data_IF_879538332218
#
_entry.id   IF_879538332218
#
_cell.length_a   1.000
_cell.length_b   1.000
_cell.length_c   1.000
_cell.angle_alpha   90.00
_cell.angle_beta   90.00
_cell.angle_gamma   90.00
#
_symmetry.space_group_name_H-M   'P 1'
#
loop_
_entity.id
_entity.type
_entity.pdbx_description
1 polymer ?
#
# COMPACT_ATOMS: atom_id res chain seq x y z
N UNK A 1 5.99 -13.01 16.01
CA UNK A 1 5.78 -12.78 14.73
C UNK A 1 6.26 -11.83 13.65
N UNK A 2 6.10 -11.96 12.58
CA UNK A 2 7.39 -11.55 11.24
C UNK A 2 6.00 -10.24 11.14
N UNK A 3 6.60 -8.93 10.94
CA UNK A 3 6.34 -8.18 10.32
C UNK A 3 6.45 -7.74 9.17
N UNK A 4 6.25 -7.22 7.87
CA UNK A 4 6.63 -7.04 6.60
C UNK A 4 6.62 -5.77 6.63
N UNK A 5 7.54 -4.91 5.99
CA UNK A 5 6.92 -3.50 5.37
C UNK A 5 6.99 -2.76 4.21
N UNK A 6 7.07 -1.95 3.20
CA UNK A 6 6.82 -1.62 2.10
C UNK A 6 6.93 -0.21 2.11
N UNK A 7 7.72 0.13 1.32
CA UNK A 7 7.86 2.18 0.79
C UNK A 7 7.07 2.35 -0.08
N UNK A 8 5.88 3.13 0.23
CA UNK A 8 4.99 3.59 -1.34
C UNK A 8 5.13 5.18 -1.49
N UNK A 9 4.98 5.45 -2.90
CA UNK A 9 4.51 6.92 -2.62
C UNK A 9 3.02 7.15 -1.86
N UNK A 10 2.97 8.63 -1.05
CA UNK A 10 1.58 9.33 -0.76
C UNK A 10 1.53 10.47 -0.49
N UNK A 11 0.58 11.10 -1.74
CA UNK A 11 0.58 12.28 -1.92
C UNK A 11 1.86 12.82 -2.46
N UNK A 12 2.18 13.81 -1.52
CA UNK A 12 3.61 14.64 -1.78
C UNK A 12 4.95 13.87 -0.63
N UNK A 13 4.32 12.86 -0.21
CA UNK A 13 5.38 12.14 1.11
C UNK A 13 5.75 10.92 0.44
N UNK A 14 6.30 10.15 1.62
CA UNK A 14 6.49 8.50 1.07
C UNK A 14 5.68 7.93 2.44
N UNK A 15 5.12 6.71 2.55
CA UNK A 15 4.73 6.06 3.14
C UNK A 15 4.99 4.90 3.35
N UNK A 16 5.23 3.93 4.67
CA UNK A 16 5.55 3.05 5.02
C UNK A 16 4.51 2.13 5.41
N UNK A 17 4.21 0.99 5.00
CA UNK A 17 3.29 0.13 5.26
C UNK A 17 3.71 -1.29 5.99
N UNK A 18 2.96 -1.20 7.11
CA UNK A 18 3.58 -2.33 7.73
C UNK A 18 2.14 -3.50 7.97
N UNK A 19 2.34 -4.64 8.01
CA UNK A 19 1.70 -5.74 7.62
C UNK A 19 2.27 -7.13 8.04
N UNK A 20 1.27 -8.15 8.65
CA UNK A 20 1.47 -9.14 8.89
C UNK A 20 1.50 -10.55 8.10
N UNK A 21 2.43 -11.10 7.13
CA UNK A 21 2.08 -12.61 6.42
C UNK A 21 1.43 -13.15 6.61
N UNK A 22 1.64 -13.64 7.95
CA UNK A 22 1.11 -14.85 8.52
C UNK A 22 -0.93 -14.93 9.12
N UNK A 23 -0.97 -13.65 8.76
CA UNK A 23 -2.79 -13.45 9.74
C UNK A 23 -3.26 -13.72 8.60
N UNK A 24 -4.57 -14.92 9.13
CA UNK A 24 -5.69 -14.69 7.86
C UNK A 24 -6.49 -13.50 8.02
N UNK A 25 -6.65 -12.48 8.74
CA UNK A 25 -7.07 -10.99 9.01
C UNK A 25 -5.76 -10.79 8.70
N UNK A 26 -5.92 -9.25 7.63
CA UNK A 26 -4.59 -8.43 7.66
C UNK A 26 -4.96 -7.10 8.20
N UNK A 27 -3.68 -6.63 8.82
CA UNK A 27 -4.31 -5.25 8.82
C UNK A 27 -2.86 -4.29 8.78
N UNK A 28 -2.71 -3.27 7.94
CA UNK A 28 -1.98 -2.50 7.26
C UNK A 28 -1.50 -0.86 8.65
N UNK A 29 -1.40 -0.99 9.08
CA UNK A 29 -0.38 0.26 9.73
C UNK A 29 0.46 1.38 8.93
N UNK A 30 -0.24 1.97 8.39
CA UNK A 30 -0.14 3.47 7.45
C UNK A 30 0.73 4.61 8.30
N UNK A 31 2.32 4.63 7.92
CA UNK A 31 3.26 5.68 8.54
C UNK A 31 3.49 6.61 7.53
N UNK A 32 3.26 7.94 7.86
CA UNK A 32 3.81 8.56 6.32
C UNK A 32 5.11 9.59 7.37
N UNK A 33 6.13 9.63 6.13
CA UNK A 33 7.58 10.88 6.39
C UNK A 33 6.75 11.88 6.77
N UNK A 34 7.35 12.79 8.24
CA UNK A 34 7.26 13.37 8.38
C UNK A 34 8.73 14.44 6.85
N UNK A 35 7.81 15.90 6.62
CA UNK A 35 8.78 16.44 5.63
C UNK A 35 9.73 17.71 6.15
N UNK A 36 9.91 17.59 7.54
CA UNK A 36 10.78 18.66 8.42
C UNK A 36 12.37 17.50 8.81
N UNK A 37 13.47 18.14 7.98
CA UNK A 37 14.87 17.36 7.30
C UNK A 37 15.53 17.58 9.31
N UNK A 38 15.99 16.34 9.70
CA UNK A 38 16.90 16.41 11.10
C UNK A 38 15.98 16.15 12.06
N UNK A 39 14.58 15.66 12.48
CA UNK A 39 14.28 15.31 12.89
C UNK A 39 14.48 13.43 13.29
N UNK A 40 14.91 13.24 14.53
CA UNK A 40 15.13 11.89 15.26
C UNK A 40 14.03 10.85 14.88
N UNK A 41 12.59 11.27 14.94
CA UNK A 41 10.98 10.80 14.66
C UNK A 41 10.41 11.32 13.42
N UNK A 42 10.93 10.84 12.04
CA UNK A 42 10.65 11.44 11.00
C UNK A 42 9.05 10.53 10.50
N UNK A 43 8.51 9.87 11.06
CA UNK A 43 7.48 8.78 10.95
C UNK A 43 6.37 9.22 12.00
N UNK A 44 5.53 9.53 11.26
CA UNK A 44 3.95 9.59 12.09
C UNK A 44 2.91 8.54 11.70
N UNK A 45 2.45 7.72 12.55
CA UNK A 45 1.68 6.58 12.29
C UNK A 45 0.27 7.39 11.84
N UNK A 46 -0.24 7.38 10.57
CA UNK A 46 -1.67 8.38 10.25
C UNK A 46 -2.79 7.35 10.91
N UNK A 47 -2.52 6.25 10.14
CA UNK A 47 -4.30 5.12 10.88
C UNK A 47 -3.71 3.96 10.57
N UNK A 48 -4.37 2.89 11.25
CA UNK A 48 -4.39 1.40 11.11
C UNK A 48 -5.68 1.00 9.96
N UNK A 49 -5.37 0.52 9.27
CA UNK A 49 -6.55 0.13 7.85
C UNK A 49 -6.90 -1.82 8.24
N UNK A 50 -8.18 -2.10 8.59
CA UNK A 50 -8.18 -3.69 8.86
C UNK A 50 -9.11 -4.26 10.23
N UNK A 51 -9.78 -5.20 10.03
CA UNK A 51 -9.56 -6.43 9.65
C UNK A 51 -9.44 -6.24 8.02
N UNK A 52 -8.58 -6.82 7.44
CA UNK A 52 -9.17 -7.47 5.92
C UNK A 52 -8.72 -8.65 5.49
N UNK A 53 -10.39 -9.94 5.15
CA UNK A 53 -9.95 -10.58 4.79
C UNK A 53 -9.49 -11.22 3.67
N UNK A 54 -8.42 -12.57 3.06
CA UNK A 54 -8.68 -12.56 1.60
C UNK A 54 -7.41 -11.61 0.97
N UNK A 55 -6.80 -10.81 1.23
CA UNK A 55 -5.28 -9.78 0.93
C UNK A 55 -4.60 -10.95 2.26
N UNK A 56 -3.59 -10.11 0.80
CA UNK A 56 -1.80 -10.60 1.34
C UNK A 56 -1.22 -9.23 0.88
N UNK A 57 -0.40 -8.69 0.50
CA UNK A 57 0.37 -7.75 0.78
C UNK A 57 -0.20 -6.55 -0.30
N UNK A 58 0.15 -5.19 0.20
CA UNK A 58 0.30 -3.79 -0.02
C UNK A 58 0.79 -4.05 -1.12
N UNK A 59 0.42 -2.89 -2.34
CA UNK A 59 1.41 -2.71 -3.45
C UNK A 59 1.57 -1.18 -3.45
N UNK A 60 0.52 -0.55 -2.92
CA UNK A 60 0.75 0.84 -3.12
C UNK A 60 -0.81 1.99 -2.64
N UNK A 61 -0.96 3.03 -2.78
CA UNK A 61 -2.01 4.02 -2.78
C UNK A 61 -2.89 4.00 -4.41
N UNK A 62 -4.09 4.05 -4.15
CA UNK A 62 -4.94 4.27 -5.52
C UNK A 62 -5.09 6.21 -4.62
N UNK A 63 -6.05 6.89 -6.28
CA UNK A 63 -6.14 8.19 -5.90
C UNK A 63 -6.66 9.16 -4.69
N UNK A 64 -7.68 8.25 -4.09
CA UNK A 64 -8.03 8.74 -2.89
C UNK A 64 -8.24 8.37 -1.83
N UNK A 65 -6.28 7.38 -1.49
CA UNK A 65 -6.02 6.77 -0.52
C UNK A 65 -6.20 5.17 -0.21
N UNK A 66 -7.43 4.97 -1.25
CA UNK A 66 -7.71 3.09 -1.11
C UNK A 66 -6.11 2.73 -1.54
N UNK A 67 -6.92 1.62 -0.76
CA UNK A 67 -5.39 0.54 -1.09
C UNK A 67 -5.31 -0.53 -2.29
N UNK A 68 -3.98 -0.56 -2.86
CA UNK A 68 -4.27 -1.46 -3.42
C UNK A 68 -3.68 -2.48 -3.33
N UNK A 69 -3.97 -3.84 -3.49
CA UNK A 69 -3.63 -5.42 -2.50
C UNK A 69 -3.49 -5.71 -3.88
N UNK A 70 -2.59 -6.88 -3.41
CA UNK A 70 -2.67 -8.55 -3.95
C UNK A 70 -3.36 -9.23 -2.68
N UNK A 71 -4.65 -10.06 -3.65
CA UNK A 71 -5.15 -10.91 -2.82
C UNK A 71 -4.85 -12.23 -2.64
N UNK A 72 -5.28 -13.24 -2.05
CA UNK A 72 -4.88 -14.17 -1.57
C UNK A 72 -5.13 -15.74 -2.78
N UNK A 73 -5.88 -14.78 -4.09
CA UNK A 73 -5.78 -15.76 -5.11
C UNK A 73 -4.79 -15.07 -6.45
N UNK A 74 -3.87 -14.04 -6.31
CA UNK A 74 -3.11 -13.44 -7.12
C UNK A 74 -3.67 -12.66 -8.02
N UNK A 75 -4.70 -12.18 -7.49
CA UNK A 75 -5.15 -10.85 -8.45
C UNK A 75 -4.88 -9.55 -7.98
N UNK A 76 -5.08 -8.39 -8.59
CA UNK A 76 -5.37 -6.86 -8.40
C UNK A 76 -6.19 -6.88 -7.86
N UNK A 77 -6.45 -6.18 -6.28
CA UNK A 77 -8.13 -5.50 -5.84
C UNK A 77 -7.40 -4.10 -5.02
N UNK A 78 -8.39 -3.36 -5.22
CA UNK A 78 -8.50 -1.87 -4.95
C UNK A 78 -9.38 -2.27 -3.80
N UNK A 79 -9.16 -1.60 -2.50
CA UNK A 79 -10.07 -1.64 -1.28
C UNK A 79 -9.74 0.22 -0.88
N UNK A 80 -11.11 -0.13 -0.46
CA UNK A 80 -11.68 1.47 -0.26
C UNK A 80 -11.60 1.53 1.69
N UNK A 81 -11.07 2.29 2.65
CA UNK A 81 -11.14 2.01 3.50
C UNK A 81 -12.30 2.73 4.36
N UNK A 82 -12.99 3.84 3.19
CA UNK A 82 -14.11 5.33 4.13
C UNK A 82 -15.76 3.88 3.92
N UNK A 83 -15.79 3.22 3.07
CA UNK A 83 -17.02 2.08 2.75
C UNK A 83 -16.63 0.42 3.34
N UNK A 84 -15.54 0.30 2.97
CA UNK A 84 -15.03 -1.31 3.48
C UNK A 84 -15.01 -2.08 2.35
N UNK A 85 -15.36 -1.63 1.01
CA UNK A 85 -16.06 -1.81 -0.65
C UNK A 85 -14.29 -2.47 -0.97
N UNK A 86 -14.54 -3.68 -1.43
CA UNK A 86 -13.36 -4.11 -2.29
C UNK A 86 -13.73 -4.74 -3.82
N UNK A 87 -12.85 -3.99 -5.23
CA UNK A 87 -12.70 -4.41 -6.06
C UNK A 87 -11.76 -4.90 -6.72
N UNK A 88 -11.85 -6.01 -7.52
CA UNK A 88 -11.26 -6.73 -8.29
C UNK A 88 -10.69 -6.37 -9.63
N UNK A 89 -9.90 -5.74 -10.07
CA UNK A 89 -9.14 -5.34 -10.98
C UNK A 89 -8.93 -6.12 -13.06
N UNK A 90 -9.14 -7.29 -12.48
CA UNK A 90 -8.97 -8.48 -13.56
C UNK A 90 -7.59 -8.89 -13.92
N UNK A 91 -6.56 -8.38 -13.47
CA UNK A 91 -5.59 -8.61 -13.44
C UNK A 91 -4.93 -10.08 -12.76
N UNK A 92 -4.61 -10.89 -13.06
CA UNK A 92 -3.79 -11.89 -12.37
C UNK A 92 -2.29 -12.14 -12.60
N UNK A 93 -1.18 -12.57 -11.35
CA UNK A 93 -0.08 -12.56 -12.10
C UNK A 93 0.21 -13.91 -10.55
N UNK A 94 1.42 -14.39 -10.64
CA UNK A 94 2.35 -15.74 -9.22
C UNK A 94 1.82 -14.47 -8.51
N UNK A 95 1.29 -15.49 -7.64
CA UNK A 95 1.14 -15.13 -6.19
C UNK A 95 2.45 -14.32 -5.75
N UNK A 96 2.36 -13.14 -4.95
CA UNK A 96 3.67 -13.14 -4.74
C UNK A 96 4.28 -12.22 -5.14
N UNK A 97 4.13 -11.90 -6.70
CA UNK A 97 4.71 -10.93 -7.98
C UNK A 97 4.30 -10.01 -8.40
N UNK A 98 3.46 -9.89 -8.44
CA UNK A 98 2.26 -8.17 -8.87
C UNK A 98 2.87 -6.97 -7.94
N UNK A 99 3.36 -5.95 -8.94
CA UNK A 99 4.25 -4.92 -8.77
C UNK A 99 3.49 -3.94 -9.21
N UNK A 100 3.30 -2.73 -8.85
CA UNK A 100 3.04 -1.57 -9.22
C UNK A 100 3.90 -0.47 -9.37
N UNK A 101 4.35 0.33 -10.39
CA UNK A 101 4.80 1.52 -10.57
C UNK A 101 4.00 2.63 -10.57
N UNK A 102 4.42 3.81 -9.95
CA UNK A 102 3.71 5.35 -9.50
C UNK A 102 4.77 5.58 -10.85
N UNK A 103 4.08 6.17 -11.98
CA UNK A 103 4.39 6.55 -13.41
C UNK A 103 3.99 8.39 -13.01
N UNK A 104 4.65 9.54 -12.70
CA UNK A 104 4.69 10.48 -12.50
C UNK A 104 5.55 11.55 -14.43
N UNK A 105 4.95 11.85 -14.95
CA UNK A 105 5.04 12.02 -16.14
C UNK A 105 6.33 13.61 -15.60
N UNK A 106 7.34 13.17 -16.47
CA UNK A 106 8.26 14.41 -16.74
C UNK A 106 8.30 15.42 -17.21
N UNK A 107 8.44 16.76 -17.12
CA UNK A 107 8.52 17.86 -18.05
C UNK A 107 10.10 18.15 -18.78
N UNK A 108 10.30 17.15 -18.73
CA UNK A 108 11.86 17.19 -19.75
C UNK A 108 11.56 15.99 -20.56
N UNK A 109 11.59 15.63 -21.88
CA UNK A 109 11.59 15.09 -22.99
C UNK A 109 13.15 14.22 -22.90
N UNK A 110 12.60 13.11 -22.92
CA UNK A 110 13.99 12.03 -22.91
C UNK A 110 14.24 11.92 -24.53
N UNK A 111 14.97 12.88 -25.09
CA UNK A 111 15.23 12.68 -26.42
C UNK A 111 16.70 11.94 -26.31
#
# INVERSE_FOLDING_TARGET
MRSVWVIVPFKESISLIVYCLKEVEKYYDIWVMNNEMGVENCWTKLQRIGPISRVERPLGFWKNGELILENSSGQLVIYDPSNQEMKTLGFYGKRGKLEIVVYKESLVSVN
#
